data_IF_384537925124
#
_entry.id   IF_384537925124
#
_cell.length_a   1.000
_cell.length_b   1.000
_cell.length_c   1.000
_cell.angle_alpha   90.00
_cell.angle_beta   90.00
_cell.angle_gamma   90.00
#
_symmetry.space_group_name_H-M   'P 1'
#
loop_
_entity.id
_entity.type
_entity.pdbx_description
1 polymer ?
#
# COMPACT_ATOMS: atom_id res chain seq x y z
N UNK A 1 24.66 27.76 -13.00
CA UNK A 1 23.41 27.62 -13.92
C UNK A 1 23.63 26.57 -14.42
N UNK A 2 23.17 25.79 -14.67
CA UNK A 2 21.63 24.94 -14.09
C UNK A 2 22.34 23.38 -14.16
N UNK A 3 22.30 22.58 -12.98
CA UNK A 3 22.10 21.68 -12.47
C UNK A 3 21.09 20.56 -13.19
N UNK A 4 20.59 20.49 -14.34
CA UNK A 4 19.43 19.29 -14.42
C UNK A 4 19.70 18.39 -13.67
N UNK A 5 18.30 18.19 -12.60
CA UNK A 5 17.86 16.67 -12.05
C UNK A 5 17.61 16.10 -12.68
N UNK A 6 18.02 15.01 -13.05
CA UNK A 6 17.57 13.56 -14.02
C UNK A 6 16.21 13.67 -13.24
N UNK A 7 14.88 13.90 -13.90
CA UNK A 7 13.65 13.44 -13.48
C UNK A 7 13.74 11.67 -13.86
N UNK A 8 13.65 11.13 -12.23
CA UNK A 8 13.49 9.95 -12.54
C UNK A 8 12.57 9.30 -12.82
N UNK A 9 11.94 7.91 -13.88
CA UNK A 9 10.49 7.68 -14.86
C UNK A 9 10.30 6.80 -14.32
N UNK A 10 10.57 7.23 -12.71
CA UNK A 10 9.46 6.14 -11.93
C UNK A 10 7.84 6.74 -11.99
N UNK A 11 7.12 5.07 -12.18
CA UNK A 11 5.66 5.99 -11.94
C UNK A 11 5.53 6.53 -10.56
N UNK A 12 4.95 7.61 -10.51
CA UNK A 12 4.66 8.55 -8.92
C UNK A 12 4.04 8.05 -8.21
N UNK A 13 2.71 6.53 -8.59
CA UNK A 13 2.38 6.20 -7.65
C UNK A 13 2.87 4.49 -7.96
N UNK A 14 3.23 3.89 -7.29
CA UNK A 14 3.60 2.34 -7.59
C UNK A 14 3.72 1.00 -6.40
N UNK A 15 3.61 0.17 -6.47
CA UNK A 15 3.29 -1.10 -5.76
C UNK A 15 4.92 -1.74 -5.89
N UNK A 16 5.00 -1.94 -4.51
CA UNK A 16 6.31 -3.48 -4.01
C UNK A 16 5.78 -4.69 -3.16
N UNK A 17 5.32 -5.62 -3.45
CA UNK A 17 4.95 -6.96 -3.12
C UNK A 17 6.44 -7.45 -2.64
N UNK A 18 6.35 -7.85 -1.70
CA UNK A 18 8.02 -8.62 -0.91
C UNK A 18 7.31 -9.85 0.13
N UNK A 19 7.86 -10.68 0.65
CA UNK A 19 7.71 -11.66 1.60
C UNK A 19 9.14 -10.88 2.56
N UNK A 20 8.12 -10.42 4.51
CA UNK A 20 9.53 -9.96 5.04
C UNK A 20 9.39 -11.26 5.93
N UNK A 21 8.60 -11.95 6.13
CA UNK A 21 8.99 -13.08 7.12
C UNK A 21 8.27 -14.13 6.43
N UNK A 22 8.28 -15.55 7.50
CA UNK A 22 7.77 -16.83 7.13
C UNK A 22 6.71 -16.57 7.22
N UNK A 23 5.38 -17.11 6.44
CA UNK A 23 3.83 -16.67 6.02
C UNK A 23 3.24 -15.46 5.54
N UNK A 24 4.57 -14.32 6.07
CA UNK A 24 3.51 -12.70 5.51
C UNK A 24 4.48 -12.31 4.59
N UNK A 25 3.58 -12.10 3.94
CA UNK A 25 3.64 -10.63 2.48
C UNK A 25 3.35 -9.53 3.12
N UNK A 26 4.29 -8.46 2.00
CA UNK A 26 3.82 -6.71 1.90
C UNK A 26 3.41 -6.91 0.98
N UNK A 27 2.01 -5.49 0.97
CA UNK A 27 2.03 -5.01 -0.41
C UNK A 27 2.34 -3.65 0.30
N UNK A 28 3.39 -2.52 -0.59
CA UNK A 28 3.60 -1.95 -0.22
C UNK A 28 2.79 -0.42 -1.18
N UNK A 29 2.25 0.34 -1.37
CA UNK A 29 1.65 1.37 -2.15
C UNK A 29 2.76 2.86 -1.80
N UNK A 30 3.34 2.97 -2.83
CA UNK A 30 4.52 4.25 -3.02
C UNK A 30 3.97 5.10 -3.41
N UNK A 31 3.48 6.07 -2.72
CA UNK A 31 3.10 7.28 -3.24
C UNK A 31 4.31 8.69 -3.28
N UNK A 32 4.68 9.06 -4.24
CA UNK A 32 5.49 9.87 -4.32
C UNK A 32 4.80 11.26 -4.59
N UNK A 33 3.77 11.29 -4.47
CA UNK A 33 2.97 12.70 -5.07
C UNK A 33 2.53 13.33 -3.89
N UNK A 34 2.66 12.52 -3.01
CA UNK A 34 1.64 13.36 -1.70
C UNK A 34 2.79 14.00 -0.83
N UNK A 35 2.36 15.21 -0.95
CA UNK A 35 3.22 16.61 -0.60
C UNK A 35 2.96 16.64 1.10
N UNK A 36 2.14 15.94 1.61
CA UNK A 36 1.62 16.59 3.02
C UNK A 36 1.26 15.23 3.49
N UNK A 37 1.74 15.36 5.12
CA UNK A 37 1.24 14.10 6.12
C UNK A 37 -0.20 15.08 6.53
N UNK A 38 -1.60 14.54 6.49
CA UNK A 38 -2.51 15.52 6.63
C UNK A 38 -2.12 17.16 5.82
N UNK A 39 -2.73 18.02 7.33
CA UNK A 39 -2.45 19.52 6.44
C UNK A 39 -1.18 19.90 6.84
N UNK A 40 -0.74 20.12 8.08
CA UNK A 40 -0.02 20.43 8.85
C UNK A 40 1.79 20.00 8.41
N UNK A 41 1.73 19.07 7.76
CA UNK A 41 3.58 18.43 7.54
C UNK A 41 3.57 18.25 6.26
N UNK A 42 4.32 19.46 5.96
CA UNK A 42 5.22 19.06 4.28
C UNK A 42 5.95 18.06 4.26
N UNK A 43 5.47 16.36 3.39
CA UNK A 43 6.69 15.69 3.07
C UNK A 43 7.29 15.72 1.95
N UNK A 44 8.67 15.40 1.98
CA UNK A 44 9.59 15.56 1.08
C UNK A 44 10.19 14.25 0.34
N UNK A 45 9.68 13.32 0.56
CA UNK A 45 10.19 12.17 0.03
C UNK A 45 9.03 10.93 0.04
N UNK A 46 7.72 11.66 -0.05
CA UNK A 46 6.35 10.85 -0.11
C UNK A 46 6.17 10.24 0.75
N UNK A 47 5.28 8.93 1.04
CA UNK A 47 4.74 8.10 1.90
C UNK A 47 4.52 6.98 1.14
N UNK A 48 4.20 5.99 1.78
CA UNK A 48 3.56 4.34 1.85
C UNK A 48 2.49 4.03 2.76
N UNK A 49 1.57 3.24 2.17
CA UNK A 49 0.30 2.71 2.75
C UNK A 49 0.70 1.30 2.54
N UNK A 50 1.18 0.72 3.54
CA UNK A 50 1.21 -0.77 3.82
C UNK A 50 0.58 -1.83 4.15
N UNK A 51 0.20 -2.57 3.70
CA UNK A 51 -0.73 -4.02 4.10
C UNK A 51 0.15 -5.12 4.04
N UNK A 52 -0.56 -6.01 5.25
CA UNK A 52 0.48 -7.04 5.43
C UNK A 52 -0.73 -8.59 5.04
N UNK A 53 -0.55 -9.79 4.30
CA UNK A 53 -0.83 -10.79 4.41
C UNK A 53 -0.07 -11.60 4.68
N UNK A 54 -0.69 -12.31 6.01
CA UNK A 54 -0.30 -13.62 7.56
C UNK A 54 -1.13 -14.55 6.70
N UNK A 55 -0.50 -15.30 6.58
CA UNK A 55 -1.03 -16.79 6.72
C UNK A 55 -0.69 -18.36 7.37
N UNK A 56 -1.82 -17.86 8.43
CA UNK A 56 -0.93 -18.82 9.36
C UNK A 56 -2.40 -20.31 9.42
N UNK A 57 -2.90 -20.68 10.48
CA UNK A 57 -3.99 -21.78 10.87
C UNK A 57 -5.10 -20.84 10.13
N UNK A 58 -5.10 -19.53 9.87
CA UNK A 58 -6.40 -18.80 9.01
C UNK A 58 -5.34 -17.86 8.40
N UNK A 59 -5.98 -17.25 7.51
CA UNK A 59 -5.44 -16.01 6.95
C UNK A 59 -6.04 -14.60 7.43
N UNK A 60 -5.30 -13.68 7.63
CA UNK A 60 -5.32 -12.54 7.76
C UNK A 60 -5.35 -11.56 6.63
N UNK A 61 -5.76 -10.80 6.45
CA UNK A 61 -5.02 -9.44 5.47
C UNK A 61 -5.41 -8.44 6.92
N UNK A 62 -4.15 -7.32 6.80
CA UNK A 62 -3.70 -6.44 7.86
C UNK A 62 -3.73 -5.08 6.84
N UNK A 63 -4.36 -4.37 7.34
CA UNK A 63 -5.07 -2.92 6.57
C UNK A 63 -5.36 -3.07 5.14
N UNK A 64 -5.48 -2.44 4.59
CA UNK A 64 -5.84 -2.25 2.67
C UNK A 64 -4.86 -0.41 2.44
N UNK A 65 -5.10 -0.08 1.39
CA UNK A 65 -4.34 0.89 0.57
C UNK A 65 -5.38 2.18 0.47
N UNK A 66 -5.02 3.13 0.00
CA UNK A 66 -5.75 4.76 -0.39
C UNK A 66 -6.24 4.49 -1.79
N UNK A 67 -7.81 5.04 -2.14
CA UNK A 67 -8.47 4.64 -3.44
C UNK A 67 -7.45 4.44 -4.23
N UNK A 68 -6.36 6.08 -4.22
CA UNK A 68 -6.16 5.93 -6.03
C UNK A 68 -5.31 4.56 -6.47
N UNK A 69 -5.09 3.87 -5.33
CA UNK A 69 -4.37 2.41 -5.77
C UNK A 69 -5.29 1.82 -6.04
N UNK A 70 -6.46 1.55 -6.37
CA UNK A 70 -7.42 0.77 -6.38
C UNK A 70 -7.27 -0.55 -7.49
N UNK A 71 -7.37 0.24 -8.71
CA UNK A 71 -6.82 -0.15 -10.30
C UNK A 71 -6.09 -0.74 -10.40
N UNK A 72 -4.42 -0.91 -9.34
CA UNK A 72 -3.45 -1.69 -9.38
C UNK A 72 -3.33 -3.02 -7.82
N UNK A 73 -3.73 -2.21 -7.07
CA UNK A 73 -3.72 -2.90 -5.41
C UNK A 73 -4.65 -4.09 -5.90
N UNK A 74 -5.68 -4.08 -5.99
CA UNK A 74 -6.74 -5.46 -5.80
C UNK A 74 -6.48 -6.31 -6.79
N UNK A 75 -5.90 -6.34 -7.83
CA UNK A 75 -5.37 -7.10 -8.93
C UNK A 75 -4.09 -7.60 -8.49
N UNK A 76 -2.85 -6.90 -7.88
CA UNK A 76 -1.35 -7.91 -6.94
C UNK A 76 -2.17 -8.43 -6.06
N UNK A 77 -3.35 -8.15 -4.73
CA UNK A 77 -4.14 -8.87 -4.37
C UNK A 77 -4.31 -9.78 -4.51
N UNK A 78 -5.09 -10.03 -5.54
CA UNK A 78 -5.53 -11.39 -6.21
C UNK A 78 -4.78 -12.16 -6.87
N UNK A 79 -3.35 -11.83 -7.04
CA UNK A 79 -2.37 -12.62 -7.40
C UNK A 79 -1.37 -13.37 -6.15
N UNK A 80 -2.19 -12.60 -5.10
CA UNK A 80 -1.50 -13.34 -3.86
C UNK A 80 -2.43 -14.63 -3.16
N UNK A 81 -4.03 -14.08 -3.56
CA UNK A 81 -4.91 -14.86 -2.61
C UNK A 81 -6.36 -14.41 -3.16
N UNK A 82 -7.31 -15.61 -3.09
CA UNK A 82 -8.43 -15.37 -3.79
C UNK A 82 -9.27 -14.16 -2.32
N UNK A 83 -9.51 -13.18 -2.38
CA UNK A 83 -9.57 -12.24 -1.26
C UNK A 83 -10.88 -13.42 -0.44
N UNK A 84 -12.04 -14.24 -0.92
CA UNK A 84 -12.65 -15.23 -0.37
C UNK A 84 -12.43 -15.73 0.55
N UNK A 85 -10.74 -16.38 0.17
CA UNK A 85 -10.21 -16.61 1.42
C UNK A 85 -9.42 -16.50 2.73
N UNK A 86 -9.52 -14.88 2.44
CA UNK A 86 -9.08 -14.32 3.67
C UNK A 86 -10.46 -14.30 5.26
N UNK A 87 -9.90 -15.19 6.41
CA UNK A 87 -10.70 -15.21 7.29
C UNK A 87 -11.02 -13.63 8.15
N UNK A 88 -9.91 -13.14 8.35
CA UNK A 88 -10.17 -12.13 8.78
C UNK A 88 -9.56 -10.80 8.14
N UNK A 89 -10.56 -9.85 8.35
CA UNK A 89 -9.66 -8.27 7.39
C UNK A 89 -9.11 -7.45 9.19
N UNK A 90 -7.94 -7.19 9.20
CA UNK A 90 -7.63 -6.46 10.47
C UNK A 90 -7.73 -4.80 9.98
N UNK A 91 -8.34 -4.20 10.71
CA UNK A 91 -8.24 -2.25 10.27
C UNK A 91 -7.82 -2.00 11.45
N UNK A 92 -6.71 -1.30 11.88
CA UNK A 92 -5.57 -0.64 12.44
C UNK A 92 -5.84 0.38 12.73
N UNK A 93 -6.97 1.04 11.43
CA UNK A 93 -7.47 2.63 11.60
C UNK A 93 -8.30 2.81 10.21
N UNK A 94 -9.26 3.55 10.43
CA UNK A 94 -10.38 3.84 9.39
C UNK A 94 -9.96 4.89 8.92
N UNK A 95 -9.05 5.62 9.09
CA UNK A 95 -9.24 6.83 7.78
C UNK A 95 -9.11 6.11 6.79
N UNK A 96 -9.22 7.16 5.66
CA UNK A 96 -9.47 6.68 4.39
C UNK A 96 -8.48 6.49 3.54
N UNK A 97 -7.01 6.69 3.99
CA UNK A 97 -6.04 6.07 3.43
C UNK A 97 -5.33 4.93 3.42
N UNK A 98 -5.54 4.28 4.85
CA UNK A 98 -5.73 2.82 5.33
C UNK A 98 -6.32 1.93 5.45
N UNK A 99 -8.29 2.29 4.81
CA UNK A 99 -9.35 1.57 4.68
C UNK A 99 -10.16 1.72 3.46
N UNK A 100 -9.49 2.59 2.56
CA UNK A 100 -9.82 3.48 1.62
C UNK A 100 -10.13 2.26 0.20
N UNK A 101 -10.15 1.53 0.31
CA UNK A 101 -10.32 0.10 -0.47
C UNK A 101 -11.27 -0.96 0.50
N UNK A 102 -11.68 -0.68 1.57
CA UNK A 102 -12.68 -1.14 1.99
C UNK A 102 -14.40 -0.70 1.60
N UNK A 103 -14.47 -1.78 0.33
CA UNK A 103 -15.88 -1.35 0.21
C UNK A 103 -16.08 -2.51 -1.14
#
# INVERSE_FOLDING_TARGET
MTLDAAVSSHPRLSLQCEAIAADTTTIRSLDWDRSRFDIEFGLRNGTTYNSFLVRGERTALIDTSHLKFEDTWLPLLQEQIDPKDIDHLIVSHTEPDHSGLIG
#
